data_IF_758854641939
#
_entry.id   IF_758854641939
#
_cell.length_a   1.000
_cell.length_b   1.000
_cell.length_c   1.000
_cell.angle_alpha   90.00
_cell.angle_beta   90.00
_cell.angle_gamma   90.00
#
_symmetry.space_group_name_H-M   'P 1'
#
loop_
_entity.id
_entity.type
_entity.pdbx_description
1 polymer ?
#
# COMPACT_ATOMS: atom_id res chain seq x y z
N UNK A 1 7.67 19.78 8.49
CA UNK A 1 7.81 18.29 8.77
C UNK A 1 7.01 18.20 10.70
N UNK A 2 7.26 19.01 11.25
CA UNK A 2 6.83 18.66 12.20
C UNK A 2 5.11 18.45 12.56
N UNK A 3 4.42 19.35 11.40
CA UNK A 3 3.15 19.21 11.77
C UNK A 3 2.36 17.76 10.88
N UNK A 4 2.94 16.95 9.59
CA UNK A 4 3.12 16.12 9.02
C UNK A 4 3.15 15.15 10.22
N UNK A 5 4.23 14.87 11.16
CA UNK A 5 4.11 14.12 12.41
C UNK A 5 3.30 13.75 13.19
N UNK A 6 2.99 15.07 13.63
CA UNK A 6 1.97 15.38 14.38
C UNK A 6 0.27 15.13 13.83
N UNK A 7 0.33 15.00 12.86
CA UNK A 7 -1.19 14.71 12.31
C UNK A 7 -1.12 13.49 11.46
N UNK A 8 0.00 12.71 11.47
CA UNK A 8 -0.10 11.40 10.98
C UNK A 8 -0.20 10.34 12.32
N UNK A 9 0.91 10.53 13.16
CA UNK A 9 0.30 10.49 14.79
C UNK A 9 -0.69 10.35 15.27
N UNK A 10 -1.44 11.17 15.24
CA UNK A 10 -3.28 11.69 15.76
C UNK A 10 -4.17 10.73 14.45
N UNK A 11 -3.91 10.64 13.83
CA UNK A 11 -4.73 9.99 12.28
C UNK A 11 -4.21 8.54 12.59
N UNK A 12 -3.22 7.90 12.93
CA UNK A 12 -3.02 6.39 12.87
C UNK A 12 -3.65 6.12 14.65
N UNK A 13 -2.94 6.81 15.20
CA UNK A 13 -4.02 6.56 17.12
C UNK A 13 -5.06 5.89 16.88
N UNK A 14 -6.11 7.13 16.26
CA UNK A 14 -7.55 6.86 15.88
C UNK A 14 -8.04 5.66 15.58
N UNK A 15 -7.42 4.51 14.76
CA UNK A 15 -7.60 3.09 14.49
C UNK A 15 -6.71 1.95 15.35
N UNK A 16 -6.67 2.81 16.05
CA UNK A 16 -5.94 1.59 17.05
C UNK A 16 -4.06 1.41 16.72
N UNK A 17 -3.72 2.23 16.04
CA UNK A 17 -2.25 2.49 15.45
C UNK A 17 -1.11 3.63 15.87
N UNK A 18 -0.36 3.76 15.38
CA UNK A 18 0.72 4.91 15.43
C UNK A 18 1.74 4.14 16.30
N UNK A 19 2.75 5.12 16.62
CA UNK A 19 4.04 5.16 17.60
C UNK A 19 3.60 5.03 18.50
N UNK A 20 2.84 6.06 19.43
CA UNK A 20 2.63 6.60 21.10
C UNK A 20 3.31 8.02 21.03
N UNK A 21 3.94 8.39 19.81
CA UNK A 21 4.86 9.48 20.48
C UNK A 21 4.53 10.63 19.86
N UNK A 22 4.76 11.43 20.50
CA UNK A 22 4.01 12.94 19.78
C UNK A 22 3.89 13.05 18.89
N UNK A 23 5.08 12.85 17.83
CA UNK A 23 5.02 12.59 16.34
C UNK A 23 5.54 11.00 16.14
N UNK A 24 4.61 10.78 14.68
CA UNK A 24 4.62 9.78 14.14
C UNK A 24 6.16 10.55 12.83
N UNK A 25 7.30 9.89 13.19
CA UNK A 25 8.25 10.59 12.30
C UNK A 25 9.84 9.69 12.16
N UNK A 26 9.80 8.95 11.57
CA UNK A 26 11.17 8.25 11.34
C UNK A 26 12.52 8.61 10.41
N UNK A 27 13.88 8.05 10.43
CA UNK A 27 14.99 8.46 9.30
C UNK A 27 14.66 8.26 8.03
N UNK A 28 13.62 8.19 7.87
CA UNK A 28 13.29 8.12 6.29
C UNK A 28 12.56 9.31 5.80
N UNK A 29 12.17 9.96 6.53
CA UNK A 29 11.25 11.20 6.61
C UNK A 29 12.11 12.61 6.06
N UNK A 30 13.52 12.02 6.04
CA UNK A 30 14.54 13.23 5.65
C UNK A 30 15.30 13.44 4.73
N UNK A 31 14.20 12.12 3.45
CA UNK A 31 15.21 12.36 2.11
C UNK A 31 13.75 11.40 1.10
N UNK A 32 12.76 11.37 2.28
CA UNK A 32 11.64 10.99 1.52
C UNK A 32 11.27 12.66 0.79
N UNK A 33 10.32 12.19 -0.31
CA UNK A 33 9.25 13.29 -0.86
C UNK A 33 7.64 12.98 -0.04
N UNK A 34 7.21 14.25 0.58
CA UNK A 34 5.97 14.34 0.89
C UNK A 34 5.39 15.36 -0.07
N UNK A 35 4.11 14.31 -0.25
CA UNK A 35 2.46 15.29 -1.05
C UNK A 35 2.11 15.75 -0.08
N UNK A 36 1.30 16.94 0.15
CA UNK A 36 0.49 17.73 0.92
C UNK A 36 -0.61 17.88 0.11
N UNK A 37 -1.59 17.29 1.14
CA UNK A 37 -2.96 17.66 0.75
C UNK A 37 -3.45 19.25 1.60
N UNK A 38 -3.41 20.10 0.61
CA UNK A 38 -3.53 21.76 1.63
C UNK A 38 -4.99 21.23 0.92
N UNK A 39 -6.01 22.60 2.33
CA UNK A 39 -7.22 23.10 2.73
C UNK A 39 -6.89 24.43 2.68
N UNK A 40 -7.21 25.00 1.69
CA UNK A 40 -6.98 26.49 1.42
C UNK A 40 -7.76 27.05 2.02
N UNK A 41 -9.40 26.56 2.60
CA UNK A 41 -10.00 27.36 3.61
C UNK A 41 -9.97 27.43 5.02
N UNK A 42 -9.98 26.31 5.87
CA UNK A 42 -9.21 25.56 6.77
C UNK A 42 -7.89 26.25 7.17
N UNK A 43 -6.71 26.30 5.75
CA UNK A 43 -5.43 26.92 5.99
C UNK A 43 -4.79 25.60 6.91
N UNK A 44 -5.08 24.44 6.32
CA UNK A 44 -4.43 23.12 7.21
C UNK A 44 -4.23 21.90 6.20
N UNK A 45 -3.37 20.90 6.89
CA UNK A 45 -3.07 19.80 5.92
C UNK A 45 -4.20 18.91 5.76
N UNK A 46 -5.10 18.52 4.93
CA UNK A 46 -6.25 17.50 4.99
C UNK A 46 -5.76 15.94 4.58
N UNK A 47 -4.40 16.20 4.07
CA UNK A 47 -3.96 14.73 4.45
C UNK A 47 -2.19 15.07 3.96
N UNK A 48 -1.39 13.22 3.95
CA UNK A 48 -0.59 13.46 2.99
C UNK A 48 0.07 11.81 2.55
N UNK A 49 1.31 12.38 1.56
CA UNK A 49 1.56 10.68 0.96
C UNK A 49 2.93 10.86 0.76
N UNK A 50 3.80 9.99 1.59
CA UNK A 50 5.44 9.90 1.32
C UNK A 50 5.62 9.46 0.60
N UNK A 51 6.83 9.56 -0.24
CA UNK A 51 6.93 8.96 -1.73
C UNK A 51 8.89 8.78 -1.78
N UNK A 52 9.10 7.87 -2.61
CA UNK A 52 10.47 7.65 -2.90
C UNK A 52 10.73 7.56 -4.32
N UNK A 53 12.48 8.37 -4.64
CA UNK A 53 12.83 7.17 -6.49
C UNK A 53 13.70 6.05 -5.27
N UNK A 54 13.12 4.77 -5.61
CA UNK A 54 13.56 3.24 -5.23
C UNK A 54 14.96 3.18 -6.40
N UNK A 55 15.07 3.32 -7.46
CA UNK A 55 16.54 3.31 -7.90
C UNK A 55 17.37 3.84 -7.43
N UNK A 56 17.21 5.32 -7.51
CA UNK A 56 17.95 6.13 -6.56
C UNK A 56 18.53 5.97 -5.40
N UNK A 57 17.54 5.36 -4.91
CA UNK A 57 18.05 5.34 -3.04
C UNK A 57 19.01 3.55 -2.83
N UNK A 58 17.90 2.99 -3.72
CA UNK A 58 19.01 1.80 -3.66
C UNK A 58 20.80 1.51 -4.27
N UNK A 59 20.82 2.54 -5.38
CA UNK A 59 21.93 2.79 -5.82
C UNK A 59 23.17 3.68 -4.93
N UNK A 60 22.36 4.68 -3.87
CA UNK A 60 23.11 5.08 -2.99
C UNK A 60 23.34 4.73 -1.51
N UNK A 61 21.60 3.94 -1.38
CA UNK A 61 22.18 3.56 0.41
C UNK A 61 21.79 1.89 0.28
N UNK A 62 21.40 0.65 -0.48
CA UNK A 62 21.38 -0.10 -0.65
C UNK A 62 19.62 -0.38 -0.69
N UNK A 63 19.50 -1.84 0.05
CA UNK A 63 17.52 -1.80 -0.12
C UNK A 63 17.31 -1.74 1.46
N UNK A 64 18.35 -1.00 2.15
CA UNK A 64 17.91 -1.15 3.54
C UNK A 64 17.73 0.97 3.54
N UNK A 65 17.55 1.37 2.31
CA UNK A 65 17.56 2.76 2.20
C UNK A 65 16.33 2.74 1.93
N UNK A 66 15.33 2.19 1.55
CA UNK A 66 14.19 2.19 0.95
C UNK A 66 13.17 1.66 2.43
N UNK A 67 12.06 1.88 3.06
CA UNK A 67 11.44 1.60 3.97
C UNK A 67 10.54 -0.16 3.95
N UNK A 68 10.29 -0.27 2.96
CA UNK A 68 10.23 -1.91 2.17
C UNK A 68 11.37 -2.19 2.61
N UNK A 69 12.38 -1.95 2.41
CA UNK A 69 13.66 -2.54 3.01
C UNK A 69 14.23 -3.20 4.56
N UNK A 70 13.28 -2.54 4.81
CA UNK A 70 13.53 -2.94 6.53
C UNK A 70 12.50 -4.23 6.91
N UNK A 71 11.00 -3.92 5.98
CA UNK A 71 10.27 -5.21 6.34
C UNK A 71 10.41 -6.15 5.71
N UNK A 72 11.23 -6.04 4.01
CA UNK A 72 11.04 -7.23 3.03
C UNK A 72 12.83 -7.22 2.69
N UNK A 73 13.30 -8.70 2.34
CA UNK A 73 13.95 -8.95 1.65
C UNK A 73 14.14 -8.61 0.16
N UNK A 74 14.70 -7.26 -0.30
CA UNK A 74 14.67 -7.04 -1.39
C UNK A 74 15.58 -7.54 -2.09
N UNK A 75 16.05 -8.52 -3.07
CA UNK A 75 16.87 -9.21 -3.71
C UNK A 75 17.61 -8.35 -5.06
N UNK A 76 18.01 -7.62 -5.23
CA UNK A 76 18.55 -6.61 -5.91
C UNK A 76 18.14 -7.72 -7.78
N UNK A 77 18.53 -8.74 -7.39
CA UNK A 77 18.25 -9.82 -9.05
C UNK A 77 16.67 -10.21 -9.22
N UNK A 78 16.08 -10.02 -7.99
CA UNK A 78 14.70 -9.80 -8.19
C UNK A 78 13.71 -9.16 -8.27
N UNK A 79 14.11 -7.75 -7.63
CA UNK A 79 13.49 -6.82 -7.45
C UNK A 79 14.14 -5.47 -8.69
N UNK A 80 13.30 -6.04 -9.95
CA UNK A 80 13.79 -5.22 -11.06
C UNK A 80 12.85 -3.83 -11.24
N UNK A 81 11.75 -4.63 -10.69
CA UNK A 81 10.84 -2.73 -10.77
C UNK A 81 11.56 -1.83 -9.64
N UNK A 82 12.63 -2.16 -8.30
CA UNK A 82 12.94 -1.42 -7.89
C UNK A 82 13.97 -0.12 -8.73
N UNK A 83 14.10 -0.48 -9.96
CA UNK A 83 14.69 0.78 -10.98
C UNK A 83 14.03 1.79 -11.50
N UNK A 84 13.26 1.64 -11.86
CA UNK A 84 12.18 2.04 -12.32
C UNK A 84 10.60 2.28 -11.21
N UNK A 85 11.27 2.30 -9.88
CA UNK A 85 9.84 2.24 -9.00
C UNK A 85 9.83 3.33 -7.99
N UNK A 86 8.43 3.42 -8.09
CA UNK A 86 8.54 4.74 -6.66
C UNK A 86 7.69 4.40 -5.77
N UNK A 87 8.62 4.25 -4.39
CA UNK A 87 7.60 3.61 -3.46
C UNK A 87 6.84 4.52 -2.91
N UNK A 88 5.61 4.13 -2.23
CA UNK A 88 4.82 4.45 -1.68
C UNK A 88 4.64 4.13 -0.11
N UNK A 89 4.22 5.42 0.91
CA UNK A 89 3.85 4.85 2.05
C UNK A 89 3.43 5.76 2.89
N UNK A 90 2.65 5.55 4.32
CA UNK A 90 3.09 6.17 5.23
C UNK A 90 1.64 7.64 4.60
N UNK A 91 0.86 6.78 4.16
CA UNK A 91 -0.04 7.82 3.86
C UNK A 91 -1.27 8.36 5.15
N UNK A 92 -1.83 9.45 5.11
CA UNK A 92 -2.74 9.41 6.15
C UNK A 92 -3.55 10.48 5.49
N UNK A 93 -4.83 10.61 6.00
CA UNK A 93 -6.03 11.60 5.97
C UNK A 93 -6.46 11.68 7.03
N UNK A 94 -6.36 13.86 7.88
CA UNK A 94 -7.22 13.72 8.94
C UNK A 94 -8.89 13.09 8.84
N UNK A 95 -9.01 13.11 10.17
CA UNK A 95 -10.70 12.24 10.55
C UNK A 95 -11.32 13.12 9.93
N UNK A 96 -11.26 14.25 10.35
CA UNK A 96 -12.59 15.35 9.71
C UNK A 96 -12.55 15.22 8.37
N UNK A 97 -11.76 14.70 7.74
CA UNK A 97 -11.99 14.40 5.99
C UNK A 97 -12.30 12.90 6.16
N UNK A 98 -12.64 12.15 7.09
CA UNK A 98 -12.80 10.62 6.45
C UNK A 98 -14.08 11.15 5.26
N UNK A 99 -14.38 9.96 4.69
CA UNK A 99 -15.53 9.73 4.08
C UNK A 99 -15.44 10.95 2.94
N UNK A 100 -14.77 11.78 2.85
CA UNK A 100 -14.48 12.83 1.24
C UNK A 100 -13.17 12.26 0.76
N UNK A 101 -13.62 12.79 -0.61
CA UNK A 101 -12.44 12.23 -1.65
C UNK A 101 -11.22 12.67 -1.30
N UNK A 102 -10.66 12.99 -0.44
CA UNK A 102 -9.35 13.21 0.41
C UNK A 102 -7.77 12.45 -0.46
N UNK A 103 -8.19 11.38 -0.03
CA UNK A 103 -7.34 9.76 -0.67
C UNK A 103 -7.44 9.89 -2.03
N UNK A 104 -8.96 10.87 -3.00
CA UNK A 104 -8.87 10.72 -4.57
C UNK A 104 -7.89 11.39 -4.62
N UNK A 105 -7.68 12.98 -3.81
CA UNK A 105 -6.70 14.17 -3.90
C UNK A 105 -5.35 14.02 -4.20
N UNK A 106 -4.93 13.07 -3.10
CA UNK A 106 -3.74 12.20 -2.79
C UNK A 106 -3.40 11.47 -4.35
N UNK A 107 -4.31 10.53 -4.83
CA UNK A 107 -3.96 10.07 -5.80
C UNK A 107 -3.56 10.89 -7.31
N UNK A 108 -4.39 12.29 -6.81
CA UNK A 108 -4.64 12.78 -8.49
C UNK A 108 -2.99 13.88 -8.28
N UNK A 109 -2.51 13.88 -7.22
CA UNK A 109 -1.29 14.45 -6.86
C UNK A 109 -0.14 13.88 -7.36
N UNK A 110 -0.19 12.18 -6.99
CA UNK A 110 0.72 11.14 -7.71
C UNK A 110 0.54 11.40 -8.86
N UNK A 111 -0.71 10.85 -9.21
CA UNK A 111 -0.99 10.81 -11.52
C UNK A 111 -0.04 12.22 -11.61
N UNK A 112 -0.47 13.25 -11.21
CA UNK A 112 0.21 14.18 -11.86
C UNK A 112 1.85 14.47 -11.86
N UNK A 113 2.18 13.97 -10.46
CA UNK A 113 3.50 13.32 -10.50
C UNK A 113 4.06 12.73 -11.52
N UNK A 114 3.91 11.65 -11.73
CA UNK A 114 4.26 10.47 -12.68
C UNK A 114 3.59 10.76 -14.04
N UNK A 115 2.74 11.58 -14.47
CA UNK A 115 3.05 12.38 -15.84
C UNK A 115 3.90 13.16 -16.30
N UNK A 116 4.47 13.79 -15.47
CA UNK A 116 5.66 14.66 -15.72
C UNK A 116 6.93 14.10 -14.95
N UNK A 117 7.03 12.55 -14.64
CA UNK A 117 7.90 11.44 -14.30
C UNK A 117 7.87 10.26 -15.31
N UNK A 118 8.11 9.76 -16.29
CA UNK A 118 7.38 9.17 -17.11
C UNK A 118 8.20 7.96 -16.99
N UNK A 119 9.70 7.76 -16.53
CA UNK A 119 10.73 6.72 -15.97
C UNK A 119 9.99 6.10 -14.69
N UNK A 120 9.30 6.55 -13.83
CA UNK A 120 8.27 5.88 -12.83
C UNK A 120 7.38 4.35 -13.77
N UNK A 121 7.78 3.47 -13.75
CA UNK A 121 7.10 2.51 -14.23
C UNK A 121 5.92 1.59 -13.03
N UNK A 122 6.66 1.40 -12.17
CA UNK A 122 6.05 0.37 -10.99
C UNK A 122 5.73 1.35 -9.85
N UNK A 123 4.64 1.86 -9.27
CA UNK A 123 4.31 1.93 -8.05
C UNK A 123 4.72 0.90 -6.81
N UNK A 124 5.05 0.88 -6.31
CA UNK A 124 4.41 -0.12 -4.98
C UNK A 124 4.99 0.45 -3.28
N UNK A 125 4.72 -0.25 -2.21
CA UNK A 125 4.81 0.30 -0.74
C UNK A 125 3.83 -0.65 -0.06
N UNK A 126 4.73 -1.21 1.55
CA UNK A 126 3.87 -1.87 2.36
C UNK A 126 2.54 -0.96 2.62
N UNK A 127 1.33 -1.71 3.10
CA UNK A 127 0.18 -1.32 3.30
C UNK A 127 -0.22 -2.17 4.75
N UNK A 128 -0.50 -1.34 6.10
CA UNK A 128 -0.92 -1.81 7.10
C UNK A 128 -2.25 -2.49 6.98
N UNK A 129 -2.62 -3.42 7.82
CA UNK A 129 -3.82 -3.92 8.09
C UNK A 129 -3.80 -3.45 9.56
N UNK A 130 -4.65 -2.85 10.23
CA UNK A 130 -5.45 -2.29 11.34
C UNK A 130 -4.88 -3.63 12.46
N UNK A 131 -4.62 -3.82 14.00
CA UNK A 131 -4.22 -4.31 14.44
C UNK A 131 -5.94 -4.77 15.27
N UNK A 132 -6.68 -3.55 15.23
CA UNK A 132 -7.97 -3.54 15.61
C UNK A 132 -9.18 -4.67 14.82
N UNK A 133 -8.85 -4.84 13.58
CA UNK A 133 -9.05 -5.99 12.86
C UNK A 133 -9.22 -7.20 13.26
N UNK A 134 -10.15 -7.87 13.46
CA UNK A 134 -10.63 -9.04 14.29
C UNK A 134 -9.18 -10.37 13.21
N UNK A 135 -8.97 -11.24 13.99
CA UNK A 135 -8.16 -12.04 13.55
C UNK A 135 -8.55 -12.77 12.16
N UNK A 136 -9.67 -13.50 12.16
CA UNK A 136 -10.03 -13.88 11.33
C UNK A 136 -10.31 -13.23 10.11
N UNK A 137 -10.81 -12.13 10.30
CA UNK A 137 -10.94 -10.80 8.83
C UNK A 137 -9.74 -10.14 8.26
N UNK A 138 -8.33 -10.34 9.41
CA UNK A 138 -7.02 -10.40 9.16
C UNK A 138 -6.13 -11.33 8.05
N UNK A 139 -6.84 -12.78 8.05
CA UNK A 139 -6.57 -14.51 7.56
C UNK A 139 -7.34 -14.33 6.12
N UNK A 140 -8.35 -13.95 6.40
CA UNK A 140 -9.31 -13.47 5.29
C UNK A 140 -9.09 -12.70 3.89
N UNK A 141 -8.31 -11.98 4.46
CA UNK A 141 -7.91 -10.70 3.64
C UNK A 141 -6.77 -10.66 3.01
N UNK A 142 -6.08 -11.70 3.86
CA UNK A 142 -3.96 -11.64 3.66
C UNK A 142 -4.75 -13.20 2.92
N UNK A 143 -5.61 -14.14 2.92
CA UNK A 143 -5.75 -15.27 1.77
C UNK A 143 -6.00 -14.84 0.72
N UNK A 144 -7.36 -13.81 0.71
CA UNK A 144 -7.65 -13.75 -0.89
C UNK A 144 -6.75 -13.06 -2.15
N UNK A 145 -5.74 -12.11 -0.78
CA UNK A 145 -4.54 -11.41 -1.76
C UNK A 145 -3.63 -12.23 -2.33
N UNK A 146 -3.55 -13.31 -1.36
CA UNK A 146 -1.96 -14.32 -1.79
C UNK A 146 -3.10 -14.61 -3.23
N UNK A 147 -4.53 -15.37 -2.90
CA UNK A 147 -5.05 -16.05 -3.83
C UNK A 147 -4.89 -15.88 -5.40
N UNK A 148 -4.99 -14.33 -5.39
CA UNK A 148 -4.95 -13.36 -6.90
C UNK A 148 -4.23 -12.90 -7.21
N UNK A 149 -3.10 -12.55 -6.25
CA UNK A 149 -2.09 -11.49 -6.65
C UNK A 149 -0.57 -12.53 -6.21
N UNK A 150 -0.53 -13.70 -6.25
CA UNK A 150 0.62 -14.56 -6.02
C UNK A 150 1.21 -15.04 -7.25
N UNK A 151 2.50 -14.64 -8.26
CA UNK A 151 2.74 -15.58 -9.30
C UNK A 151 3.28 -16.82 -9.03
N UNK A 152 3.67 -17.73 -10.11
CA UNK A 152 4.36 -18.96 -10.18
C UNK A 152 5.68 -18.26 -9.81
N UNK A 153 6.73 -18.67 -9.17
CA UNK A 153 8.31 -18.35 -8.77
C UNK A 153 8.31 -17.20 -7.27
N UNK A 154 6.79 -16.68 -6.93
CA UNK A 154 7.16 -15.44 -5.86
C UNK A 154 7.43 -16.29 -4.50
N UNK A 155 8.88 -15.94 -4.26
CA UNK A 155 9.48 -16.33 -2.98
C UNK A 155 8.95 -15.22 -1.47
N UNK A 156 8.70 -16.01 -0.66
CA UNK A 156 8.20 -15.22 0.54
C UNK A 156 9.73 -14.16 0.98
N UNK A 157 9.25 -13.24 0.57
CA UNK A 157 10.44 -12.03 1.22
C UNK A 157 9.97 -11.36 2.49
N UNK A 158 8.98 -11.21 3.03
CA UNK A 158 8.94 -10.91 4.51
C UNK A 158 10.08 -11.27 5.29
N UNK A 159 10.24 -10.45 6.12
CA UNK A 159 11.16 -10.79 7.25
C UNK A 159 9.92 -11.49 8.84
N UNK A 160 9.10 -10.89 8.69
CA UNK A 160 7.88 -11.50 9.62
C UNK A 160 6.58 -12.04 8.70
N UNK A 161 6.90 -12.97 8.25
CA UNK A 161 6.08 -13.82 7.65
C UNK A 161 4.80 -13.76 8.44
N UNK A 162 3.52 -13.65 7.66
CA UNK A 162 2.22 -13.86 8.56
C UNK A 162 1.83 -15.31 8.76
N UNK A 163 1.65 -15.48 9.94
CA UNK A 163 1.05 -16.87 10.59
C UNK A 163 -0.34 -16.95 10.64
N UNK A 164 -1.03 -17.82 10.07
CA UNK A 164 -2.70 -18.14 10.24
C UNK A 164 -3.11 -18.97 11.13
N UNK A 165 -3.65 -18.82 11.97
CA UNK A 165 -4.43 -19.74 13.53
C UNK A 165 -5.32 -20.45 12.55
N UNK A 166 -6.18 -20.09 11.63
CA UNK A 166 -6.98 -21.13 10.77
C UNK A 166 -6.48 -21.81 9.66
N UNK A 167 -6.89 -23.51 9.72
CA UNK A 167 -5.92 -23.76 8.40
C UNK A 167 -6.69 -23.29 6.83
N UNK A 168 -5.53 -23.45 6.18
CA UNK A 168 -5.50 -22.64 4.75
C UNK A 168 -7.02 -23.65 4.12
N UNK A 169 -7.47 -24.73 4.34
CA UNK A 169 -8.16 -25.52 3.33
C UNK A 169 -9.45 -24.86 3.93
N UNK A 170 -9.75 -24.51 5.19
CA UNK A 170 -10.84 -23.77 5.45
C UNK A 170 -10.54 -22.08 4.96
N UNK A 171 -9.82 -21.45 4.47
CA UNK A 171 -9.91 -20.11 4.17
C UNK A 171 -10.50 -20.15 2.71
N UNK A 172 -9.46 -21.32 2.08
CA UNK A 172 -9.91 -21.97 0.11
C UNK A 172 -10.81 -22.30 0.01
N UNK A 173 -11.67 -22.75 1.25
CA UNK A 173 -13.64 -23.18 0.75
C UNK A 173 -14.38 -21.98 0.71
N UNK A 174 -13.80 -20.36 1.16
CA UNK A 174 -14.46 -19.58 1.13
C UNK A 174 -14.61 -18.45 -0.42
N UNK A 175 -12.99 -19.13 -1.03
CA UNK A 175 -12.90 -18.37 -2.19
C UNK A 175 -12.96 -19.42 -3.54
N UNK A 176 -13.58 -19.48 -4.79
CA UNK A 176 -13.36 -20.03 -5.94
C UNK A 176 -11.73 -19.79 -6.29
N UNK A 177 -10.79 -18.85 -6.89
CA UNK A 177 -9.87 -18.45 -7.19
C UNK A 177 -9.77 -18.22 -8.41
N UNK A 178 -10.85 -18.55 -9.22
CA UNK A 178 -11.50 -18.02 -10.58
C UNK A 178 -12.12 -16.84 -10.97
N UNK A 179 -12.80 -16.67 -10.39
CA UNK A 179 -13.33 -15.22 -10.22
C UNK A 179 -13.36 -13.94 -9.30
N UNK A 180 -12.39 -13.07 -9.93
CA UNK A 180 -12.09 -11.91 -8.51
C UNK A 180 -13.46 -11.32 -8.17
N UNK A 181 -14.27 -11.35 -9.09
CA UNK A 181 -15.13 -9.89 -8.92
C UNK A 181 -16.37 -10.54 -7.59
N UNK A 182 -16.82 -11.89 -8.11
CA UNK A 182 -17.40 -12.60 -7.15
C UNK A 182 -16.71 -13.14 -5.72
N UNK A 183 -15.52 -13.54 -5.99
CA UNK A 183 -14.72 -14.00 -4.47
C UNK A 183 -14.33 -12.41 -3.86
N UNK A 184 -14.30 -11.25 -4.79
CA UNK A 184 -14.40 -10.49 -3.59
C UNK A 184 -15.66 -9.73 -3.08
N UNK A 185 -16.62 -9.86 -3.55
CA UNK A 185 -17.96 -9.66 -3.36
C UNK A 185 -17.90 -10.43 -2.01
N UNK A 186 -17.68 -11.79 -2.00
CA UNK A 186 -17.71 -12.68 -0.81
C UNK A 186 -17.29 -12.65 0.27
N UNK A 187 -15.88 -11.61 0.23
CA UNK A 187 -15.25 -11.38 1.00
C UNK A 187 -15.42 -10.04 1.63
N UNK A 188 -16.20 -8.85 1.11
CA UNK A 188 -16.75 -7.66 1.70
C UNK A 188 -17.69 -8.17 2.64
N UNK A 189 -18.45 -9.32 1.81
CA UNK A 189 -20.01 -10.05 3.46
C UNK A 189 -18.91 -10.24 3.87
N UNK A 190 -18.22 -11.41 4.28
CA UNK A 190 -17.77 -11.72 5.53
C UNK A 190 -16.70 -11.10 6.07
N UNK A 191 -15.92 -9.96 5.50
CA UNK A 191 -15.75 -8.85 6.61
C UNK A 191 -16.63 -8.08 7.14
N UNK A 192 -17.79 -7.85 6.71
CA UNK A 192 -18.74 -7.19 7.32
C UNK A 192 -19.54 -7.92 8.33
N UNK A 193 -19.54 -8.95 8.02
CA UNK A 193 -20.36 -10.23 9.37
C UNK A 193 -19.41 -10.15 10.29
N UNK A 194 -18.25 -9.85 9.99
CA UNK A 194 -16.85 -9.74 11.15
C UNK A 194 -17.12 -8.11 11.92
N UNK A 195 -17.70 -7.23 11.79
CA UNK A 195 -17.75 -6.13 11.76
C UNK A 195 -16.73 -4.93 11.67
N UNK A 196 -16.11 -5.33 9.99
CA UNK A 196 -15.30 -4.50 9.81
C UNK A 196 -15.08 -4.63 7.58
N UNK A 197 -14.41 -4.06 7.40
CA UNK A 197 -14.23 -3.75 5.92
C UNK A 197 -13.10 -3.79 5.11
N UNK A 198 -13.17 -4.28 4.05
CA UNK A 198 -12.18 -3.91 3.14
C UNK A 198 -10.89 -2.28 3.51
N UNK A 199 -9.97 -2.41 3.70
CA UNK A 199 -9.06 -0.91 4.38
C UNK A 199 -8.86 -0.65 2.74
N UNK A 200 -9.40 0.84 3.29
CA UNK A 200 -9.38 2.00 1.33
C UNK A 200 -8.57 1.53 0.61
N UNK A 201 -6.86 1.61 1.45
CA UNK A 201 -6.15 1.41 0.19
C UNK A 201 -6.02 0.21 -0.55
N UNK A 202 -6.61 -1.02 0.17
CA UNK A 202 -6.33 -2.50 -0.46
C UNK A 202 -6.98 -2.48 -1.13
N UNK A 203 -8.18 -1.32 -1.37
CA UNK A 203 -8.86 -1.22 -2.65
C UNK A 203 -8.76 -0.51 -3.47
N UNK A 204 -7.86 0.55 -3.25
CA UNK A 204 -7.63 1.76 -4.16
C UNK A 204 -6.37 1.02 -4.96
N UNK A 205 -5.50 0.16 -4.62
CA UNK A 205 -4.12 -0.17 -5.35
C UNK A 205 -5.19 -1.39 -6.29
N UNK A 206 -6.29 -2.18 -5.71
CA UNK A 206 -6.41 -3.19 -6.72
C UNK A 206 -7.35 -2.79 -7.32
N UNK A 207 -7.85 -1.81 -7.28
CA UNK A 207 -9.18 -1.12 -8.48
C UNK A 207 -8.50 -0.21 -9.34
N UNK A 208 -7.11 0.42 -9.31
CA UNK A 208 -6.64 1.52 -9.90
C UNK A 208 -6.42 0.82 -11.15
N UNK A 209 -5.78 -0.73 -10.64
CA UNK A 209 -5.47 -1.76 -11.80
C UNK A 209 -6.41 -1.60 -13.00
N UNK A 210 -7.26 -1.42 -12.35
CA UNK A 210 -9.17 -1.98 -13.48
C UNK A 210 -9.32 -0.41 -14.37
N UNK A 211 -8.99 0.80 -13.84
CA UNK A 211 -9.32 2.20 -13.87
C UNK A 211 -8.71 2.88 -14.69
N UNK A 212 -7.33 2.36 -14.81
CA UNK A 212 -6.03 3.12 -15.38
C UNK A 212 -6.48 2.48 -16.62
N UNK A 213 -7.10 2.90 -17.68
CA UNK A 213 -6.63 2.96 -19.29
C UNK A 213 -5.82 3.85 -20.07
N UNK A 214 -4.84 4.08 -19.16
CA UNK A 214 -3.39 5.50 -19.14
C UNK A 214 -2.44 3.58 -18.91
N UNK A 215 -2.32 4.24 -19.89
CA UNK A 215 -0.42 2.58 -19.97
C UNK A 215 0.74 2.89 -19.40
N UNK A 216 1.04 3.78 -18.45
CA UNK A 216 1.75 4.13 -18.01
C UNK A 216 2.48 3.10 -16.29
N UNK A 217 1.54 3.04 -15.98
CA UNK A 217 1.88 2.55 -13.68
C UNK A 217 0.92 1.33 -13.48
N UNK A 218 2.25 0.66 -13.04
CA UNK A 218 1.60 -0.98 -12.48
C UNK A 218 1.65 -0.61 -10.85
N UNK A 219 0.18 -1.10 -10.54
CA UNK A 219 -0.70 -0.94 -8.86
C UNK A 219 0.15 -1.78 -8.42
N UNK A 220 1.04 -1.37 -7.27
CA UNK A 220 1.15 -1.84 -5.86
C UNK A 220 1.10 -3.63 -5.57
N UNK A 221 2.12 -4.31 -5.43
CA UNK A 221 2.60 -5.44 -4.72
C UNK A 221 2.16 -5.19 -3.54
N UNK A 222 0.69 -5.14 -2.90
CA UNK A 222 0.19 -5.58 -1.42
C UNK A 222 0.50 -7.03 -1.37
N UNK A 223 1.21 -7.29 -0.08
CA UNK A 223 1.19 -8.15 0.65
C UNK A 223 1.69 -8.70 1.88
N UNK A 224 0.90 -9.77 2.44
CA UNK A 224 1.98 -10.30 3.52
C UNK A 224 3.21 -10.74 3.15
N UNK A 225 3.11 -11.47 2.16
CA UNK A 225 4.84 -11.53 1.21
C UNK A 225 4.66 -11.84 -0.35
N UNK A 226 5.09 -10.45 -0.91
CA UNK A 226 4.70 -10.09 -2.48
C UNK A 226 3.81 -10.78 -3.29
N UNK A 227 3.30 -9.42 -4.32
CA UNK A 227 2.29 -9.96 -5.16
C UNK A 227 2.68 -9.46 -6.34
N UNK A 228 2.98 -9.97 -7.77
CA UNK A 228 3.46 -10.26 -8.98
C UNK A 228 3.07 -8.66 -9.54
N UNK A 229 4.45 -8.99 -10.57
CA UNK A 229 4.75 -7.36 -11.36
C UNK A 229 4.08 -7.52 -12.79
N UNK A 230 3.18 -7.28 -13.50
CA UNK A 230 3.46 -7.66 -14.85
C UNK A 230 4.08 -6.91 -15.58
N UNK A 231 4.47 -6.99 -16.58
CA UNK A 231 5.52 -5.91 -17.51
C UNK A 231 4.19 -5.36 -18.42
N UNK A 232 4.76 -4.26 -18.54
CA UNK A 232 3.90 -3.22 -19.65
C UNK A 232 4.31 -3.32 -20.82
N UNK A 233 3.99 -3.70 -21.70
CA UNK A 233 4.18 -3.89 -23.44
C UNK A 233 4.69 -2.52 -23.61
N UNK A 234 6.18 -2.86 -24.28
CA UNK A 234 6.95 -2.04 -24.59
C UNK A 234 5.50 -1.74 -26.29
N UNK A 235 5.49 -0.94 -26.84
CA UNK A 235 4.80 -0.43 -28.16
C UNK A 235 6.13 0.27 -28.70
N UNK A 236 6.74 -0.16 -29.37
CA UNK A 236 7.05 0.98 -30.48
C UNK A 236 6.12 1.55 -31.16
#
# INVERSE_FOLDING_TARGET
MREIGRLRELTFRAVGEGTGKRRDLDHFDWYYRHLILWDEKELEIAGAYRFVDAGRIVGEKGSDGLYSGSLFKLDSRQSYFLREGLELGRSFVQQRYWGRRSLDYLWYGIGAFLAKNPHYRYLFGPVSISNAMPQLAKELLIYFYKLYFTGPGDSPCSRNPFSFSVPLATLAQEFTGRDYQADFRKLKSLLDNLGTAVPPLYKQYTESRRRFSYERVAAVRMNAAVAPLLPIPTLT
#
